data_IF_360831047033
#
_entry.id   IF_360831047033
#
_cell.length_a   1.000
_cell.length_b   1.000
_cell.length_c   1.000
_cell.angle_alpha   90.00
_cell.angle_beta   90.00
_cell.angle_gamma   90.00
#
_symmetry.space_group_name_H-M   'P 1'
#
loop_
_entity.id
_entity.type
_entity.pdbx_description
1 polymer ?
#
# COMPACT_ATOMS: atom_id res chain seq x y z
N UNK A 1 -1.51 -14.65 8.23
CA UNK A 1 -2.33 -14.69 6.63
C UNK A 1 -1.09 -13.51 6.35
N UNK A 2 -0.78 -13.57 5.47
CA UNK A 2 0.61 -13.12 5.06
C UNK A 2 0.83 -11.30 5.16
N UNK A 3 0.00 -10.50 5.00
CA UNK A 3 0.25 -9.23 5.21
C UNK A 3 -0.01 -9.08 6.69
N UNK A 4 -0.40 -9.33 7.99
CA UNK A 4 -0.21 -9.42 9.18
C UNK A 4 -0.59 -8.09 9.36
N UNK A 5 -1.78 -7.90 8.70
CA UNK A 5 -3.42 -6.94 8.63
C UNK A 5 -3.68 -7.13 10.56
N UNK A 6 -4.24 -6.81 11.70
CA UNK A 6 -4.53 -6.75 12.45
C UNK A 6 -5.38 -5.27 13.12
N UNK A 7 -6.23 -5.55 13.65
CA UNK A 7 -6.42 -4.32 14.53
C UNK A 7 -5.62 -3.44 14.71
N UNK A 8 -5.79 -1.61 14.75
CA UNK A 8 -4.68 -0.93 14.44
C UNK A 8 -3.93 -0.44 13.81
N UNK A 9 -3.77 -1.95 12.64
CA UNK A 9 -2.90 -1.64 11.37
C UNK A 9 -3.30 0.05 10.40
N UNK A 10 -2.33 0.50 10.36
CA UNK A 10 -2.57 1.77 9.28
C UNK A 10 -2.14 0.92 7.50
N UNK A 11 -2.89 1.04 6.86
CA UNK A 11 -2.76 0.13 5.74
C UNK A 11 -3.23 0.97 4.12
N UNK A 12 -2.16 1.06 3.72
CA UNK A 12 -2.27 1.49 2.32
C UNK A 12 -2.33 0.92 1.64
N UNK A 13 -3.19 0.80 0.21
CA UNK A 13 -3.38 0.80 -1.14
C UNK A 13 -3.64 1.22 -2.22
N UNK A 14 -3.20 0.54 -2.94
CA UNK A 14 -3.42 1.05 -4.71
C UNK A 14 -4.27 0.36 -5.34
N UNK A 15 -5.17 1.09 -5.98
CA UNK A 15 -6.06 0.04 -6.51
C UNK A 15 -7.36 0.08 -5.70
N UNK A 16 -8.21 1.38 -5.71
CA UNK A 16 -9.15 0.96 -4.97
C UNK A 16 -10.25 0.02 -5.75
N UNK A 17 -10.25 0.37 -7.14
CA UNK A 17 -11.09 -0.67 -7.88
C UNK A 17 -12.68 -0.44 -7.47
N UNK A 18 -13.44 -1.64 -6.84
CA UNK A 18 -14.74 -1.71 -6.44
C UNK A 18 -14.86 -1.24 -4.85
N UNK A 19 -13.26 -1.31 -4.54
CA UNK A 19 -13.80 -1.57 -2.81
C UNK A 19 -14.27 -2.86 -2.51
N UNK A 20 -13.98 -3.67 -2.67
CA UNK A 20 -14.10 -5.11 -2.35
C UNK A 20 -13.10 -5.68 -1.12
N UNK A 21 -11.73 -5.20 -1.74
CA UNK A 21 -10.63 -5.52 -0.79
C UNK A 21 -10.23 -4.33 0.58
N UNK A 22 -10.33 -3.35 0.27
CA UNK A 22 -10.72 -1.90 1.28
C UNK A 22 -11.56 -2.46 2.25
N UNK A 23 -12.89 -3.19 1.55
CA UNK A 23 -13.81 -3.31 2.62
C UNK A 23 -13.29 -4.65 3.17
N UNK A 24 -12.56 -5.02 3.27
CA UNK A 24 -12.16 -6.15 3.83
C UNK A 24 -11.13 -5.59 5.03
N UNK A 25 -9.79 -4.89 4.53
CA UNK A 25 -8.91 -4.28 5.52
C UNK A 25 -9.65 -3.40 6.43
N UNK A 26 -10.59 -2.85 5.85
CA UNK A 26 -11.38 -2.13 7.21
C UNK A 26 -11.88 -2.58 8.20
N UNK A 27 -12.47 -4.24 8.08
CA UNK A 27 -13.22 -4.90 9.12
C UNK A 27 -11.96 -5.48 9.44
N UNK A 28 -10.70 -5.50 9.16
CA UNK A 28 -9.16 -6.27 9.89
C UNK A 28 -8.68 -5.11 10.73
N UNK A 29 -8.59 -3.82 10.15
CA UNK A 29 -8.07 -2.79 11.33
C UNK A 29 -9.17 -2.13 12.28
N UNK A 30 -10.26 -2.38 11.62
CA UNK A 30 -11.08 -2.07 13.17
C UNK A 30 -11.00 -2.06 14.38
N UNK A 31 -11.08 -1.67 15.81
CA UNK A 31 -11.56 -0.19 15.83
C UNK A 31 -10.79 0.53 16.08
N UNK A 32 -9.40 0.70 15.76
CA UNK A 32 -8.53 1.96 16.06
C UNK A 32 -7.58 1.95 14.73
N UNK A 33 -7.22 1.41 13.78
CA UNK A 33 -6.75 1.04 13.12
C UNK A 33 -7.46 2.08 11.55
N UNK A 34 -7.05 2.03 10.26
CA UNK A 34 -7.06 3.16 8.91
C UNK A 34 -6.62 2.27 7.86
N UNK A 35 -7.64 2.71 7.00
CA UNK A 35 -6.87 2.07 5.61
C UNK A 35 -7.11 3.55 4.48
N UNK A 36 -6.12 3.28 3.89
CA UNK A 36 -5.83 4.97 2.93
C UNK A 36 -5.51 3.79 1.53
N UNK A 37 -6.47 4.12 0.87
CA UNK A 37 -6.53 4.03 -0.58
C UNK A 37 -7.03 4.97 -1.59
N UNK A 38 -6.35 4.07 -2.95
CA UNK A 38 -5.92 5.33 -4.05
C UNK A 38 -6.48 4.89 -5.10
N UNK A 39 -6.85 5.49 -6.02
CA UNK A 39 -7.14 5.33 -7.51
C UNK A 39 -6.84 6.17 -8.20
N UNK A 40 -6.93 6.30 -9.75
CA UNK A 40 -6.14 7.00 -10.38
C UNK A 40 -7.56 7.98 -11.37
N UNK A 41 -8.58 6.87 -11.55
CA UNK A 41 -9.70 7.73 -11.99
C UNK A 41 -11.09 7.68 -11.06
N UNK A 42 -11.03 9.40 -11.07
CA UNK A 42 -12.33 10.13 -9.97
C UNK A 42 -13.33 9.54 -10.67
N UNK A 43 -14.18 8.85 -11.04
CA UNK A 43 -15.31 8.32 -10.92
C UNK A 43 -14.99 7.00 -10.30
N UNK A 44 -14.18 6.30 -10.13
CA UNK A 44 -14.09 5.17 -9.18
C UNK A 44 -13.92 5.33 -7.71
N UNK A 45 -12.95 6.66 -7.85
CA UNK A 45 -13.00 7.02 -5.85
C UNK A 45 -14.50 7.89 -5.39
N UNK A 46 -14.98 8.32 -6.03
CA UNK A 46 -16.31 8.97 -6.14
C UNK A 46 -17.60 7.60 -6.08
N UNK A 47 -17.47 6.64 -6.80
CA UNK A 47 -18.38 5.79 -6.44
C UNK A 47 -18.19 4.46 -4.77
N UNK A 48 -16.76 4.63 -5.29
CA UNK A 48 -15.75 4.12 -3.47
C UNK A 48 -16.26 4.62 -2.16
N UNK A 49 -16.14 5.92 -2.66
CA UNK A 49 -16.90 7.18 -1.24
C UNK A 49 -18.03 6.70 -1.02
N UNK A 50 -19.13 7.15 -2.07
CA UNK A 50 -20.34 6.86 -1.61
C UNK A 50 -20.92 5.76 -1.01
N UNK A 51 -20.07 4.40 -1.39
CA UNK A 51 -20.41 3.11 -1.31
C UNK A 51 -19.86 2.86 0.33
N UNK A 52 -18.33 3.57 0.61
CA UNK A 52 -17.98 3.23 2.14
C UNK A 52 -19.05 4.11 3.02
N UNK A 53 -19.33 5.45 2.37
CA UNK A 53 -20.40 6.09 3.04
C UNK A 53 -22.06 4.96 3.53
N UNK A 54 -22.15 4.75 2.22
CA UNK A 54 -24.03 3.85 2.29
C UNK A 54 -23.30 2.64 3.16
N UNK A 55 -22.57 1.96 3.70
CA UNK A 55 -22.35 0.52 4.10
C UNK A 55 -21.93 1.06 5.86
N UNK A 56 -21.58 2.12 6.03
CA UNK A 56 -21.21 2.76 7.29
C UNK A 56 -19.64 2.23 8.11
N UNK A 57 -18.50 2.07 6.90
CA UNK A 57 -17.78 1.88 7.30
C UNK A 57 -16.60 3.09 6.64
N UNK A 58 -17.34 4.14 6.54
CA UNK A 58 -16.15 5.51 6.16
C UNK A 58 -15.17 5.86 7.18
N UNK A 59 -15.95 5.78 8.43
CA UNK A 59 -14.97 6.19 9.44
C UNK A 59 -13.65 5.75 9.58
N UNK A 60 -13.28 4.19 8.99
CA UNK A 60 -12.10 3.56 9.14
C UNK A 60 -11.63 3.45 7.70
N UNK A 61 -11.60 4.42 6.72
CA UNK A 61 -11.19 4.16 5.61
C UNK A 61 -10.91 5.63 4.09
N UNK A 62 -10.09 6.07 3.85
CA UNK A 62 -9.85 7.56 3.24
C UNK A 62 -9.40 6.77 1.81
N UNK A 63 -10.00 7.59 1.39
CA UNK A 63 -10.53 7.03 -0.31
C UNK A 63 -9.75 8.68 -1.45
N UNK A 64 -9.12 8.23 -1.78
CA UNK A 64 -8.20 9.54 -2.72
C UNK A 64 -8.31 9.31 -4.02
N UNK A 65 -8.27 10.53 -4.99
CA UNK A 65 -7.57 10.28 -6.23
C UNK A 65 -6.35 10.63 -7.04
N UNK A 66 -4.81 9.68 -6.81
CA UNK A 66 -4.04 9.34 -7.43
C UNK A 66 -3.10 8.78 -7.73
N UNK A 67 -2.55 9.10 -9.18
CA UNK A 67 -1.83 8.33 -9.93
C UNK A 67 -0.29 8.39 -8.91
N UNK A 68 -0.27 7.16 -8.32
CA UNK A 68 0.67 5.91 -7.03
C UNK A 68 1.86 5.79 -7.99
N UNK A 69 1.59 5.44 -9.47
CA UNK A 69 2.18 4.58 -9.91
C UNK A 69 3.81 5.93 -10.64
N UNK A 70 3.18 6.90 -10.63
CA UNK A 70 3.91 8.20 -11.26
C UNK A 70 4.01 9.21 -9.95
N UNK A 71 2.99 9.39 -9.12
CA UNK A 71 3.45 10.30 -7.88
C UNK A 71 3.82 9.92 -6.83
N UNK A 72 3.76 8.37 -6.32
CA UNK A 72 3.63 7.81 -5.42
C UNK A 72 2.80 8.15 -4.35
N UNK A 73 3.00 6.81 -3.29
CA UNK A 73 2.29 8.22 -2.01
C UNK A 73 1.86 9.24 -1.17
N UNK A 74 1.22 9.69 -0.59
CA UNK A 74 1.73 10.63 -0.06
C UNK A 74 2.61 10.99 0.87
N UNK A 75 3.78 11.79 1.19
CA UNK A 75 4.61 12.06 2.14
C UNK A 75 4.18 11.98 3.46
N UNK A 76 3.36 12.40 3.76
CA UNK A 76 2.72 12.08 5.18
C UNK A 76 2.37 10.80 6.03
N UNK A 77 2.87 9.71 4.56
CA UNK A 77 2.55 7.83 5.36
C UNK A 77 4.40 7.73 5.12
N UNK A 78 5.07 8.17 5.44
CA UNK A 78 6.68 8.22 5.40
C UNK A 78 7.03 7.21 6.57
N UNK A 79 7.31 6.01 6.46
CA UNK A 79 7.66 5.20 7.33
C UNK A 79 6.53 5.20 8.73
N UNK A 80 5.34 5.15 8.23
CA UNK A 80 3.81 5.41 9.05
C UNK A 80 3.25 4.04 8.87
N UNK A 81 3.13 3.44 7.41
CA UNK A 81 2.51 2.05 7.15
C UNK A 81 2.63 0.80 7.55
N UNK A 82 1.81 -0.06 8.44
CA UNK A 82 2.06 -1.22 8.72
C UNK A 82 2.48 -2.28 7.63
N UNK A 83 1.30 -1.90 6.98
CA UNK A 83 1.30 -2.94 5.66
C UNK A 83 0.64 -1.90 4.06
N UNK A 84 1.33 -2.63 2.80
CA UNK A 84 1.20 -1.65 1.63
C UNK A 84 0.59 -2.57 0.66
N UNK A 85 -0.64 -2.91 -0.21
CA UNK A 85 -1.22 -3.56 -0.87
C UNK A 85 -1.40 -2.46 -2.38
N UNK A 86 -0.54 -3.45 -3.29
CA UNK A 86 -0.54 -2.80 -4.91
C UNK A 86 -1.43 -3.78 -5.54
N UNK A 87 -2.60 -3.42 -6.27
CA UNK A 87 -3.02 -4.23 -7.45
C UNK A 87 -3.44 -2.70 -8.61
N UNK A 88 -2.06 -3.14 -9.43
CA UNK A 88 -1.63 -1.86 -10.44
C UNK A 88 -0.94 -2.92 -11.63
N UNK A 89 -1.33 -2.20 -12.93
CA UNK A 89 -1.01 -2.64 -13.86
C UNK A 89 0.59 -2.73 -14.10
N UNK A 90 0.96 -1.61 -13.30
CA UNK A 90 2.64 -1.84 -13.51
C UNK A 90 3.12 -1.46 -12.15
N UNK A 91 3.11 -2.20 -11.12
CA UNK A 91 3.18 -2.36 -9.31
C UNK A 91 4.72 -1.78 -9.26
N UNK A 92 5.68 -2.41 -10.07
CA UNK A 92 6.99 -1.76 -10.07
C UNK A 92 7.78 -0.73 -9.91
N UNK A 93 6.55 0.27 -10.74
CA UNK A 93 6.41 1.58 -10.70
C UNK A 93 6.40 2.29 -9.20
N UNK A 94 5.41 1.94 -8.22
CA UNK A 94 5.22 2.04 -7.33
C UNK A 94 6.25 1.46 -5.80
N UNK A 95 7.10 0.43 -6.08
CA UNK A 95 7.47 -0.60 -4.78
C UNK A 95 8.60 0.87 -4.21
N UNK A 96 8.89 1.45 -5.14
CA UNK A 96 10.17 2.18 -3.97
C UNK A 96 9.47 3.53 -3.53
N UNK A 97 8.19 4.10 -3.59
CA UNK A 97 7.57 4.68 -3.14
C UNK A 97 6.59 4.08 -2.00
N UNK A 98 6.30 3.21 -1.71
CA UNK A 98 5.32 1.92 -0.79
C UNK A 98 6.54 1.45 0.26
N UNK A 99 8.13 1.40 -0.28
CA UNK A 99 8.97 1.40 0.93
C UNK A 99 9.01 2.20 1.46
N UNK A 100 9.44 3.44 1.46
CA UNK A 100 9.20 4.58 1.65
C UNK A 100 8.03 4.70 2.61
N UNK A 101 7.40 4.31 2.62
CA UNK A 101 5.77 4.38 3.33
C UNK A 101 5.97 3.56 4.65
N UNK A 102 6.18 2.50 4.83
CA UNK A 102 6.45 1.07 5.09
C UNK A 102 7.61 1.52 6.74
N UNK A 103 6.45 0.98 7.98
CA UNK A 103 7.40 0.83 9.22
C UNK A 103 9.05 0.14 9.17
N UNK A 104 9.29 -0.19 10.15
CA UNK A 104 10.91 -1.08 9.34
C UNK A 104 10.52 -2.60 9.21
N UNK A 105 9.51 -3.20 9.96
CA UNK A 105 9.03 -4.17 9.77
C UNK A 105 7.77 -4.14 9.32
N UNK A 106 7.68 -3.14 8.21
CA UNK A 106 6.09 -2.98 7.41
C UNK A 106 6.10 -4.25 6.16
N UNK A 107 4.88 -4.59 5.80
CA UNK A 107 4.98 -5.83 4.74
C UNK A 107 4.16 -5.19 3.64
N UNK A 108 4.86 -5.72 2.55
CA UNK A 108 4.38 -5.23 0.94
C UNK A 108 3.78 -6.63 0.21
N UNK A 109 2.80 -6.35 -0.14
CA UNK A 109 2.29 -6.94 -1.32
C UNK A 109 1.92 -6.74 -2.56
N UNK A 110 2.04 -7.42 -3.58
CA UNK A 110 1.65 -6.77 -5.05
C UNK A 110 0.86 -7.84 -5.62
N UNK A 111 -0.50 -7.40 -5.89
CA UNK A 111 -1.21 -8.34 -7.04
C UNK A 111 -0.72 -8.38 -8.47
N UNK A 112 -0.95 -9.46 -9.18
CA UNK A 112 -0.48 -9.36 -10.86
C UNK A 112 -0.65 -10.45 -11.03
N UNK A 113 -1.72 -10.55 -12.37
CA UNK A 113 -2.26 -11.51 -12.82
C UNK A 113 -0.97 -12.43 -13.80
N UNK A 114 0.25 -11.49 -14.39
CA UNK A 114 0.85 -11.90 -15.46
C UNK A 114 2.07 -12.30 -14.96
N UNK A 115 2.68 -12.98 -15.27
CA UNK A 115 4.23 -13.76 -14.68
C UNK A 115 5.18 -12.52 -15.09
N UNK A 116 5.27 -12.34 -16.35
CA UNK A 116 6.60 -10.85 -16.45
C UNK A 116 6.20 -9.79 -15.97
N UNK A 117 4.65 -9.42 -15.22
CA UNK A 117 4.52 -8.57 -14.21
C UNK A 117 5.37 -8.41 -12.83
N UNK A 118 4.64 -9.87 -12.75
CA UNK A 118 5.65 -10.46 -11.07
C UNK A 118 7.00 -10.63 -10.99
N UNK A 119 7.77 -10.82 -12.56
CA UNK A 119 9.45 -10.83 -12.72
C UNK A 119 10.10 -9.31 -12.40
N UNK A 120 9.26 -8.18 -12.91
CA UNK A 120 9.95 -6.87 -13.14
C UNK A 120 9.23 -6.13 -11.06
N UNK A 121 8.51 -6.65 -10.40
CA UNK A 121 8.31 -6.57 -9.63
C UNK A 121 9.15 -7.07 -8.85
N UNK A 122 9.64 -8.17 -9.01
CA UNK A 122 10.64 -9.07 -7.36
C UNK A 122 12.24 -8.78 -8.43
N UNK A 123 12.52 -8.25 -9.30
CA UNK A 123 13.42 -7.05 -9.75
C UNK A 123 13.58 -6.14 -8.70
N UNK A 124 12.46 -5.06 -8.61
CA UNK A 124 12.63 -3.84 -7.77
C UNK A 124 12.80 -4.16 -6.34
N UNK A 125 11.86 -5.44 -6.14
CA UNK A 125 11.69 -5.62 -4.72
C UNK A 125 13.06 -6.34 -3.75
N UNK A 126 13.59 -7.10 -4.40
CA UNK A 126 15.21 -7.24 -4.57
C UNK A 126 16.11 -5.75 -4.43
N UNK A 127 16.08 -4.28 -4.73
CA UNK A 127 17.22 -3.85 -5.23
C UNK A 127 17.04 -3.08 -4.13
N UNK A 128 15.29 -2.93 -3.54
CA UNK A 128 15.04 -1.80 -2.47
C UNK A 128 15.04 -2.02 -1.53
N UNK A 129 14.45 -4.02 -1.27
CA UNK A 129 14.17 -4.15 0.27
C UNK A 129 15.49 -5.09 0.55
N UNK A 130 16.23 -5.40 -0.22
CA UNK A 130 17.56 -6.32 0.34
C UNK A 130 18.98 -6.16 0.12
N UNK A 131 18.80 -4.59 -0.79
CA UNK A 131 20.16 -4.31 -1.10
C UNK A 131 20.79 -3.40 -0.10
N UNK A 132 20.91 -3.33 0.70
CA UNK A 132 21.32 -2.63 2.42
C UNK A 132 21.64 -3.37 3.44
N UNK A 133 21.76 -5.05 3.03
CA UNK A 133 22.92 -5.41 4.02
C UNK A 133 24.30 -5.27 4.13
N UNK A 134 24.99 -4.59 3.03
CA UNK A 134 26.06 -3.69 2.84
C UNK A 134 26.30 -2.25 3.53
N UNK A 135 25.54 -1.67 3.96
CA UNK A 135 25.72 0.06 4.47
C UNK A 135 25.72 0.05 5.95
N UNK A 136 25.07 -0.97 6.90
CA UNK A 136 25.11 -0.86 8.48
C UNK A 136 26.97 -1.44 8.83
N UNK A 137 27.94 -1.86 8.05
CA UNK A 137 29.31 -2.29 8.43
C UNK A 137 30.40 -1.75 8.53
N UNK A 138 30.29 0.29 7.44
CA UNK A 138 31.00 1.16 7.03
C UNK A 138 30.43 1.82 7.91
N UNK A 139 29.52 2.29 8.98
CA UNK A 139 29.65 3.48 9.85
C UNK A 139 30.08 3.34 11.28
N UNK A 140 30.00 1.77 11.76
CA UNK A 140 31.07 1.96 12.84
C UNK A 140 32.39 1.68 13.39
N UNK A 141 32.97 2.30 12.59
CA UNK A 141 34.76 2.69 12.22
C UNK A 141 35.02 3.76 12.34
N UNK A 142 34.44 5.30 12.73
CA UNK A 142 35.33 5.84 12.85
C UNK A 142 34.88 6.40 14.23
#
# INVERSE_FOLDING_TARGET
MYLEVVPGCLVLESGTGSGSLTTSFARAVAPTGHVYTFDFHEQRVASAREDFERTGISTLITVGVRNIQGEGFPDQFFGLADSVFLDLPQPWLAISSARNMLKQDGTLCSFSPCIEQVQRSCEILRSDFTGRAGRWLQEGQN
#
